data_IF_691598518097
#
_entry.id   IF_691598518097
#
_cell.length_a   1.000
_cell.length_b   1.000
_cell.length_c   1.000
_cell.angle_alpha   90.00
_cell.angle_beta   90.00
_cell.angle_gamma   90.00
#
_symmetry.space_group_name_H-M   'P 1'
#
loop_
_entity.id
_entity.type
_entity.pdbx_description
1 polymer ?
#
# COMPACT_ATOMS: atom_id res chain seq x y z
N UNK A 1 -4.17 15.64 -14.84
CA UNK A 1 -5.71 15.50 -15.94
C UNK A 1 -5.68 13.74 -15.61
N UNK A 2 -4.79 12.74 -15.11
CA UNK A 2 -4.76 11.28 -14.78
C UNK A 2 -4.77 11.10 -13.49
N UNK A 3 -5.10 11.71 -12.51
CA UNK A 3 -5.43 11.58 -11.34
C UNK A 3 -7.36 11.67 -11.60
N UNK A 4 -7.82 12.90 -11.95
CA UNK A 4 -8.97 13.77 -12.46
C UNK A 4 -10.12 12.23 -12.94
N UNK A 5 -9.25 11.50 -14.09
CA UNK A 5 -9.32 10.44 -14.72
C UNK A 5 -9.36 9.43 -13.52
N UNK A 6 -8.37 8.93 -13.14
CA UNK A 6 -8.66 7.66 -12.31
C UNK A 6 -9.97 7.92 -11.00
N UNK A 7 -10.37 8.97 -10.45
CA UNK A 7 -10.89 8.98 -9.49
C UNK A 7 -12.22 9.75 -10.19
N UNK A 8 -12.86 10.04 -11.39
CA UNK A 8 -13.81 9.48 -11.69
C UNK A 8 -14.54 8.19 -12.21
N UNK A 9 -13.26 6.99 -12.66
CA UNK A 9 -13.54 6.02 -12.95
C UNK A 9 -13.68 5.23 -11.28
N UNK A 10 -13.35 5.57 -10.12
CA UNK A 10 -13.00 4.76 -9.04
C UNK A 10 -14.40 5.67 -8.61
N UNK A 11 -15.11 6.70 -8.81
CA UNK A 11 -16.67 6.63 -8.70
C UNK A 11 -17.74 6.29 -9.23
N UNK A 12 -17.19 5.87 -10.54
CA UNK A 12 -18.38 5.16 -11.53
C UNK A 12 -18.11 3.73 -11.28
N UNK A 13 -17.23 2.99 -10.16
CA UNK A 13 -16.74 1.69 -10.09
C UNK A 13 -17.35 1.98 -8.44
N UNK A 14 -17.49 2.38 -7.31
CA UNK A 14 -17.51 2.27 -5.78
C UNK A 14 -17.81 0.97 -5.26
N UNK A 15 -18.92 0.26 -6.35
CA UNK A 15 -19.15 -1.54 -5.96
C UNK A 15 -17.86 -1.86 -5.71
N UNK A 16 -16.88 -2.08 -6.35
CA UNK A 16 -15.89 -2.37 -6.07
C UNK A 16 -15.31 -2.83 -4.74
N UNK A 17 -15.23 -1.25 -4.27
CA UNK A 17 -14.69 -1.09 -2.66
C UNK A 17 -15.27 -1.94 -1.82
N UNK A 18 -16.61 -2.33 -1.91
CA UNK A 18 -17.18 -2.94 -1.22
C UNK A 18 -17.30 -4.61 -0.92
N UNK A 19 -16.75 -4.99 -2.72
CA UNK A 19 -16.28 -6.47 -2.54
C UNK A 19 -14.84 -6.47 -2.06
N UNK A 20 -14.14 -5.57 -2.58
CA UNK A 20 -12.61 -5.12 -2.06
C UNK A 20 -12.34 -5.46 -0.12
N UNK A 21 -13.43 -4.91 -0.14
CA UNK A 21 -13.72 -4.89 1.68
C UNK A 21 -13.64 -6.12 2.53
N UNK A 22 -15.40 -6.92 1.83
CA UNK A 22 -15.73 -7.88 2.38
C UNK A 22 -14.76 -9.16 2.15
N UNK A 23 -13.76 -8.54 0.82
CA UNK A 23 -13.00 -9.98 0.84
C UNK A 23 -11.54 -9.81 1.89
N UNK A 24 -10.90 -8.75 2.09
CA UNK A 24 -10.02 -8.09 3.12
C UNK A 24 -10.20 -8.37 4.55
N UNK A 25 -11.65 -8.54 4.50
CA UNK A 25 -12.05 -8.24 5.87
C UNK A 25 -11.99 -10.50 6.58
N UNK A 26 -12.69 -11.06 5.37
CA UNK A 26 -12.44 -12.27 5.44
C UNK A 26 -11.56 -12.76 6.16
N UNK A 27 -10.16 -12.58 5.16
CA UNK A 27 -8.69 -12.94 5.67
C UNK A 27 -8.29 -12.18 6.90
N UNK A 28 -8.81 -11.05 6.88
CA UNK A 28 -8.28 -10.10 8.27
C UNK A 28 -8.79 -11.27 9.30
N UNK A 29 -10.34 -11.85 9.34
CA UNK A 29 -10.96 -12.22 10.25
C UNK A 29 -9.95 -13.69 10.10
N UNK A 30 -9.65 -14.15 9.32
CA UNK A 30 -9.23 -15.71 9.78
C UNK A 30 -7.50 -15.35 9.86
N UNK A 31 -6.62 -14.37 9.90
CA UNK A 31 -5.51 -14.58 10.23
C UNK A 31 -4.91 -13.56 11.43
N UNK A 32 -6.32 -12.55 11.87
CA UNK A 32 -6.31 -12.17 13.27
C UNK A 32 -6.29 -13.03 14.27
N UNK A 33 -7.00 -14.54 14.38
CA UNK A 33 -6.63 -14.85 15.28
C UNK A 33 -5.57 -15.96 15.22
N UNK A 34 -4.26 -16.19 13.82
CA UNK A 34 -3.16 -16.79 13.76
C UNK A 34 -2.29 -15.99 15.02
N UNK A 35 -2.45 -14.58 14.37
CA UNK A 35 -1.40 -13.34 14.61
C UNK A 35 -1.83 -12.77 15.91
N UNK A 36 -3.16 -13.27 16.94
CA UNK A 36 -3.72 -12.50 18.24
C UNK A 36 -2.82 -13.86 19.24
N UNK A 37 -2.76 -15.13 18.78
CA UNK A 37 -2.48 -16.30 19.48
C UNK A 37 -0.28 -15.89 19.24
N UNK A 38 -0.33 -15.82 17.92
CA UNK A 38 1.09 -15.29 18.06
C UNK A 38 1.72 -14.36 18.86
N UNK A 39 0.89 -13.38 18.91
CA UNK A 39 1.46 -12.14 20.04
C UNK A 39 1.39 -12.37 21.26
N UNK A 40 0.02 -12.77 21.71
CA UNK A 40 0.07 -13.55 22.96
C UNK A 40 0.90 -14.24 23.66
N UNK A 41 1.63 -15.29 23.10
CA UNK A 41 2.23 -16.36 23.40
C UNK A 41 3.71 -15.88 23.31
N UNK A 42 4.16 -15.11 22.21
CA UNK A 42 5.48 -14.71 21.55
C UNK A 42 6.06 -13.40 22.38
N UNK A 43 5.16 -12.86 22.53
CA UNK A 43 4.92 -11.26 22.69
C UNK A 43 4.46 -10.66 23.74
N UNK A 44 3.69 -10.95 24.58
CA UNK A 44 3.18 -10.53 26.18
C UNK A 44 3.98 -10.70 26.98
N UNK A 45 5.16 -10.98 27.43
CA UNK A 45 6.38 -10.12 28.37
C UNK A 45 6.76 -8.90 28.09
N UNK A 46 6.82 -8.82 26.71
CA UNK A 46 7.62 -7.63 26.15
C UNK A 46 6.25 -6.13 26.00
N UNK A 47 5.17 -7.08 26.01
CA UNK A 47 3.98 -5.75 25.77
C UNK A 47 3.34 -5.70 27.00
N UNK A 48 3.54 -6.21 27.96
CA UNK A 48 3.12 -6.30 29.07
C UNK A 48 4.19 -4.69 30.39
N UNK A 49 5.57 -4.98 30.11
CA UNK A 49 6.82 -4.29 29.83
C UNK A 49 5.96 -3.02 29.43
N UNK A 50 6.17 -2.88 28.07
CA UNK A 50 5.58 -1.86 27.24
C UNK A 50 4.75 -1.22 27.84
N UNK A 51 3.73 -1.55 28.11
CA UNK A 51 2.41 -1.10 28.72
C UNK A 51 2.30 -0.49 29.94
N UNK A 52 3.31 -0.95 31.48
CA UNK A 52 4.10 -0.03 32.49
C UNK A 52 4.51 0.57 32.13
N UNK A 53 5.98 1.19 31.02
CA UNK A 53 6.70 2.23 30.65
C UNK A 53 5.74 2.99 30.14
N UNK A 54 4.55 2.77 29.28
CA UNK A 54 3.73 3.88 28.80
C UNK A 54 2.84 4.27 30.01
N UNK A 55 2.40 3.58 30.31
CA UNK A 55 1.39 3.93 31.94
C UNK A 55 2.17 4.82 32.72
N UNK A 56 3.74 4.84 33.14
CA UNK A 56 4.50 5.15 33.84
C UNK A 56 5.17 6.79 33.06
N UNK A 57 5.07 6.77 31.45
CA UNK A 57 5.09 8.24 31.07
C UNK A 57 4.79 8.77 30.63
N UNK A 58 3.30 8.16 30.84
CA UNK A 58 1.63 8.86 31.10
C UNK A 58 1.31 9.85 32.13
N UNK A 59 1.61 8.89 33.18
CA UNK A 59 1.90 9.03 34.74
C UNK A 59 3.17 10.47 34.87
N UNK A 60 4.49 10.50 34.21
CA UNK A 60 5.72 11.19 34.72
C UNK A 60 5.19 13.01 33.49
N UNK A 61 4.03 12.28 33.01
CA UNK A 61 3.99 13.71 31.76
C UNK A 61 2.90 14.11 32.63
N UNK A 62 1.71 13.65 33.22
CA UNK A 62 0.55 14.36 34.23
C UNK A 62 1.20 14.69 35.09
N UNK A 63 2.18 14.44 35.60
CA UNK A 63 2.67 15.10 36.67
C UNK A 63 3.38 16.47 36.68
N UNK A 64 4.30 16.10 35.66
CA UNK A 64 4.43 17.39 34.68
C UNK A 64 3.89 18.71 34.42
N UNK A 65 3.12 18.35 33.68
CA UNK A 65 1.90 19.19 33.61
C UNK A 65 0.91 19.68 34.68
N UNK A 66 1.16 18.79 35.64
CA UNK A 66 0.43 19.57 37.36
C UNK A 66 1.00 20.00 37.96
N UNK A 67 2.55 20.15 37.94
CA UNK A 67 3.29 20.75 38.47
C UNK A 67 4.15 20.16 40.06
N UNK A 68 3.73 18.98 39.61
CA UNK A 68 3.94 17.69 40.78
C UNK A 68 5.60 17.53 41.51
N UNK A 69 6.41 17.13 41.93
CA UNK A 69 7.56 16.27 41.65
C UNK A 69 7.84 15.20 40.74
N UNK A 70 8.43 15.32 40.00
CA UNK A 70 8.80 14.21 38.58
C UNK A 70 9.56 13.21 38.91
N UNK A 71 8.94 12.40 39.31
CA UNK A 71 10.34 10.92 39.45
C UNK A 71 10.56 10.49 38.15
N UNK A 72 11.41 10.52 37.41
CA UNK A 72 12.02 10.64 36.03
C UNK A 72 12.87 9.27 36.52
N UNK A 73 13.12 8.75 37.38
CA UNK A 73 13.94 7.63 37.31
C UNK A 73 13.32 6.45 37.14
N UNK A 74 11.50 6.34 37.45
CA UNK A 74 11.16 5.35 37.11
C UNK A 74 11.19 4.95 35.82
N UNK A 75 11.23 5.89 34.70
CA UNK A 75 11.02 5.47 33.25
C UNK A 75 12.37 4.91 32.62
N UNK A 76 13.61 5.06 33.35
CA UNK A 76 15.25 4.94 33.34
C UNK A 76 15.50 3.44 33.52
N UNK A 77 14.64 2.89 35.13
CA UNK A 77 14.39 1.85 35.45
C UNK A 77 13.46 1.06 34.45
N UNK A 78 12.36 1.14 34.07
CA UNK A 78 11.49 0.02 32.96
C UNK A 78 12.26 0.15 31.84
N UNK A 79 12.94 1.50 31.42
CA UNK A 79 13.69 1.17 30.04
C UNK A 79 15.08 -0.09 29.94
N UNK A 80 15.49 0.26 31.28
CA UNK A 80 16.68 -0.88 31.75
C UNK A 80 15.78 -2.33 31.62
N UNK A 81 14.82 -2.45 32.19
CA UNK A 81 14.17 -4.11 32.60
C UNK A 81 13.79 -4.28 31.09
N UNK A 82 13.01 -3.77 30.30
CA UNK A 82 13.09 -3.74 29.06
C UNK A 82 14.23 -4.49 28.17
N UNK A 83 15.34 -3.89 28.23
CA UNK A 83 16.30 -3.87 27.71
C UNK A 83 17.42 -5.39 27.81
N UNK A 84 17.07 -5.51 29.72
CA UNK A 84 17.94 -6.90 29.87
C UNK A 84 16.97 -8.10 29.69
N UNK A 85 15.56 -8.02 29.33
CA UNK A 85 14.63 -8.96 28.77
C UNK A 85 15.02 -8.82 27.25
N UNK A 86 14.89 -8.01 26.45
CA UNK A 86 15.37 -8.33 25.36
C UNK A 86 16.82 -8.61 25.05
N UNK A 87 17.74 -8.58 25.79
CA UNK A 87 19.29 -8.76 25.45
C UNK A 87 19.32 -10.81 26.19
N UNK A 88 18.69 -10.80 27.39
CA UNK A 88 18.06 -12.52 27.90
C UNK A 88 17.75 -13.65 27.13
N UNK A 89 16.46 -12.81 26.56
CA UNK A 89 15.65 -13.67 25.08
C UNK A 89 15.68 -13.48 24.38
N UNK A 90 16.92 -13.43 23.66
CA UNK A 90 17.02 -12.84 22.17
C UNK A 90 16.70 -14.30 21.01
N UNK A 91 17.07 -15.27 21.45
CA UNK A 91 16.57 -16.51 20.92
C UNK A 91 14.78 -16.19 20.36
N UNK A 92 14.43 -16.34 21.73
CA UNK A 92 12.69 -16.79 21.42
C UNK A 92 12.59 -15.08 20.89
N UNK A 93 12.45 -14.04 21.07
CA UNK A 93 12.67 -13.04 20.11
C UNK A 93 12.72 -12.76 19.01
N UNK A 94 13.48 -13.36 18.63
CA UNK A 94 14.40 -13.64 16.76
C UNK A 94 13.31 -14.74 16.23
N UNK A 95 12.94 -15.42 17.07
CA UNK A 95 11.79 -16.83 16.45
C UNK A 95 10.61 -16.10 16.41
N UNK A 96 9.70 -15.34 17.37
CA UNK A 96 8.44 -14.48 17.42
C UNK A 96 8.72 -13.17 16.63
N UNK A 97 9.93 -12.60 15.86
CA UNK A 97 9.90 -12.08 15.19
C UNK A 97 9.77 -12.23 13.82
N UNK A 98 10.65 -13.59 13.40
CA UNK A 98 10.25 -14.33 11.95
C UNK A 98 9.09 -14.55 11.95
N UNK A 99 8.45 -15.55 13.13
CA UNK A 99 6.84 -15.98 12.71
C UNK A 99 6.00 -14.69 12.28
N UNK A 100 6.01 -13.21 12.98
CA UNK A 100 5.30 -12.16 12.83
C UNK A 100 5.71 -11.41 11.58
N UNK A 101 6.85 -11.71 10.96
CA UNK A 101 7.54 -11.41 9.82
C UNK A 101 6.85 -11.97 8.44
N UNK A 102 6.37 -13.60 8.54
CA UNK A 102 5.95 -14.80 8.69
C UNK A 102 3.73 -14.49 8.13
N UNK A 103 3.86 -14.31 9.00
CA UNK A 103 2.32 -13.85 9.42
C UNK A 103 2.06 -12.79 8.45
N UNK A 104 2.85 -11.69 8.61
CA UNK A 104 2.63 -10.36 7.55
C UNK A 104 2.98 -10.61 5.99
N UNK A 105 4.02 -11.47 5.82
CA UNK A 105 3.67 -11.96 4.37
C UNK A 105 2.85 -12.75 3.97
N UNK A 106 1.87 -13.65 4.43
CA UNK A 106 0.78 -14.58 4.59
C UNK A 106 -0.19 -13.52 4.31
N UNK A 107 -0.53 -12.61 5.49
CA UNK A 107 -1.92 -11.62 5.05
C UNK A 107 -1.53 -10.56 4.12
N UNK A 108 -0.59 -9.80 3.84
CA UNK A 108 0.00 -9.07 2.38
C UNK A 108 -0.05 -9.87 1.61
N UNK A 109 -0.01 -11.11 0.86
CA UNK A 109 -0.31 -12.18 0.27
C UNK A 109 -1.38 -12.18 -0.33
N UNK A 110 -2.77 -12.70 0.45
CA UNK A 110 -4.08 -13.22 0.30
C UNK A 110 -5.29 -11.72 0.25
N UNK A 111 -4.06 -10.78 1.04
CA UNK A 111 -4.84 -9.37 0.68
C UNK A 111 -4.68 -8.67 -0.79
N UNK A 112 -3.21 -8.75 -1.05
CA UNK A 112 -3.11 -8.26 -2.53
C UNK A 112 -3.71 -8.97 -4.13
N UNK A 113 -4.19 -10.44 -3.48
CA UNK A 113 -5.03 -10.78 -4.59
C UNK A 113 -5.66 -10.10 -4.52
N UNK A 114 -6.64 -9.28 -3.79
CA UNK A 114 -7.94 -8.90 -4.18
C UNK A 114 -7.53 -7.61 -5.07
N UNK A 115 -6.00 -6.73 -4.67
CA UNK A 115 -5.83 -5.76 -5.41
C UNK A 115 -5.90 -5.94 -6.65
N UNK A 116 -4.81 -6.96 -7.32
CA UNK A 116 -5.39 -7.75 -8.62
C UNK A 116 -6.24 -7.64 -9.12
N UNK A 117 -7.46 -8.51 -8.41
CA UNK A 117 -9.04 -8.55 -9.16
C UNK A 117 -9.76 -7.16 -9.40
N UNK A 118 -9.29 -6.36 -8.61
CA UNK A 118 -10.27 -4.83 -8.75
C UNK A 118 -9.06 -4.38 -9.97
N UNK A 119 -7.65 -4.53 -10.21
CA UNK A 119 -7.15 -4.14 -11.22
C UNK A 119 -7.82 -4.50 -12.61
N UNK A 120 -8.08 -5.88 -12.33
CA UNK A 120 -8.62 -6.75 -13.67
C UNK A 120 -9.97 -6.07 -14.21
N UNK A 121 -10.56 -5.72 -13.07
CA UNK A 121 -12.04 -5.48 -13.12
C UNK A 121 -12.03 -3.86 -13.61
N UNK A 122 -11.07 -3.32 -13.07
CA UNK A 122 -10.89 -2.03 -13.21
C UNK A 122 -10.75 -2.10 -15.03
N UNK A 123 -9.82 -2.65 -15.19
CA UNK A 123 -9.00 -2.65 -16.90
C UNK A 123 -10.08 -3.31 -17.77
N UNK A 124 -10.97 -3.79 -17.41
CA UNK A 124 -11.88 -4.12 -18.32
C UNK A 124 -13.38 -3.62 -18.05
N UNK A 125 -13.59 -2.77 -17.22
CA UNK A 125 -13.97 -1.38 -17.53
C UNK A 125 -13.53 -0.89 -18.35
N UNK A 126 -12.52 -0.13 -18.50
CA UNK A 126 -11.49 0.62 -19.18
C UNK A 126 -11.52 0.07 -20.62
N UNK A 127 -11.69 -0.78 -20.92
CA UNK A 127 -11.32 -1.56 -22.29
C UNK A 127 -12.67 -1.24 -22.71
N UNK A 128 -13.63 -1.98 -22.41
CA UNK A 128 -14.89 -2.19 -23.32
C UNK A 128 -16.48 -2.17 -22.23
N UNK A 129 -16.37 -1.36 -21.16
CA UNK A 129 -17.20 -0.97 -19.92
C UNK A 129 -18.03 -2.05 -19.32
N UNK A 130 -17.07 -3.38 -19.22
CA UNK A 130 -17.57 -4.63 -19.01
C UNK A 130 -17.52 -4.50 -17.40
N UNK A 131 -18.40 -5.15 -16.90
CA UNK A 131 -18.85 -5.55 -15.75
C UNK A 131 -18.68 -7.00 -15.76
N UNK A 132 -17.99 -7.78 -14.78
CA UNK A 132 -17.68 -9.49 -14.81
C UNK A 132 -18.04 -9.84 -13.11
N UNK A 133 -18.00 -11.04 -13.14
CA UNK A 133 -18.31 -10.94 -11.58
C UNK A 133 -16.88 -11.39 -11.11
N UNK A 134 -16.95 -10.87 -9.85
CA UNK A 134 -15.73 -10.60 -9.36
C UNK A 134 -14.91 -11.97 -8.87
N UNK A 135 -15.50 -12.97 -8.33
CA UNK A 135 -14.82 -14.30 -7.93
C UNK A 135 -14.53 -15.57 -9.08
N UNK A 136 -15.07 -14.85 -10.65
CA UNK A 136 -14.65 -15.35 -11.61
C UNK A 136 -13.75 -14.59 -12.36
N UNK A 137 -13.46 -13.59 -12.71
CA UNK A 137 -12.24 -12.66 -12.78
C UNK A 137 -11.07 -13.21 -12.06
N UNK A 138 -11.10 -13.83 -10.47
CA UNK A 138 -10.37 -14.20 -9.42
C UNK A 138 -9.74 -15.45 -10.25
N UNK A 139 -10.65 -16.59 -10.36
CA UNK A 139 -10.49 -18.03 -10.63
C UNK A 139 -9.82 -17.68 -12.13
N UNK A 140 -10.42 -17.07 -13.35
CA UNK A 140 -9.72 -17.43 -14.21
C UNK A 140 -8.35 -16.85 -14.98
N UNK A 141 -7.74 -15.51 -13.71
CA UNK A 141 -6.47 -15.12 -13.11
C UNK A 141 -5.69 -15.67 -12.76
N UNK A 142 -5.85 -16.46 -11.91
CA UNK A 142 -5.20 -17.06 -10.57
C UNK A 142 -4.36 -17.33 -10.56
N UNK A 143 -3.70 -17.98 -12.29
CA UNK A 143 -2.17 -18.22 -12.46
C UNK A 143 -0.89 -17.42 -12.25
N UNK A 144 -2.01 -16.16 -12.99
CA UNK A 144 -1.44 -14.48 -13.10
C UNK A 144 -1.01 -13.87 -11.62
N UNK A 145 -2.35 -13.89 -11.07
CA UNK A 145 -2.09 -13.14 -9.96
C UNK A 145 -1.43 -13.66 -8.65
N UNK A 146 -1.60 -15.09 -8.49
CA UNK A 146 -0.39 -15.92 -7.65
C UNK A 146 1.00 -15.45 -8.00
N UNK A 147 1.55 -15.36 -9.56
CA UNK A 147 2.64 -15.47 -9.65
C UNK A 147 3.26 -13.91 -9.10
N UNK A 148 2.49 -12.74 -9.58
CA UNK A 148 2.71 -11.68 -9.37
C UNK A 148 3.00 -11.39 -7.83
N UNK A 149 1.89 -11.94 -6.99
CA UNK A 149 1.31 -11.77 -5.78
C UNK A 149 2.25 -12.37 -4.61
N UNK A 150 3.13 -13.25 -4.80
CA UNK A 150 4.35 -13.76 -4.18
C UNK A 150 5.43 -12.77 -4.21
N UNK A 151 5.78 -12.17 -5.57
CA UNK A 151 6.89 -11.22 -5.94
C UNK A 151 6.52 -10.16 -4.80
N UNK A 152 5.08 -9.84 -5.17
CA UNK A 152 4.68 -8.38 -4.36
C UNK A 152 4.57 -8.74 -2.90
N UNK A 153 4.46 -9.51 -2.26
CA UNK A 153 4.10 -9.45 -0.88
C UNK A 153 5.60 -9.63 -0.30
N UNK A 154 6.76 -10.72 -1.06
CA UNK A 154 8.23 -10.77 -0.55
C UNK A 154 9.02 -9.17 -0.84
N UNK A 155 8.63 -8.55 -1.88
CA UNK A 155 9.03 -7.32 -2.18
C UNK A 155 8.71 -6.26 -0.90
N UNK A 156 7.11 -6.25 -0.25
CA UNK A 156 6.97 -5.76 0.18
C UNK A 156 7.49 -5.45 1.67
N UNK A 157 7.77 -6.55 2.08
CA UNK A 157 8.20 -6.86 3.38
C UNK A 157 9.46 -6.38 3.28
N UNK A 158 10.31 -6.74 2.59
CA UNK A 158 12.13 -6.07 1.97
C UNK A 158 11.72 -4.64 2.40
N UNK A 159 11.18 -3.99 1.31
CA UNK A 159 10.75 -2.40 1.73
C UNK A 159 10.43 -1.47 2.79
N UNK A 160 9.04 -2.66 3.30
CA UNK A 160 8.64 -2.35 4.74
C UNK A 160 9.61 -2.26 5.77
N UNK A 161 10.49 -3.52 5.52
CA UNK A 161 11.23 -3.99 7.08
C UNK A 161 12.73 -2.68 6.42
N UNK A 162 12.69 -2.76 5.53
CA UNK A 162 14.08 -1.47 4.98
C UNK A 162 13.49 0.20 5.99
N UNK A 163 12.19 0.39 5.35
CA UNK A 163 11.85 1.69 5.77
C UNK A 163 11.58 1.80 7.25
N UNK A 164 11.28 0.69 7.94
CA UNK A 164 11.45 0.97 9.80
C UNK A 164 12.59 0.84 10.30
N UNK A 165 13.68 -0.02 9.39
CA UNK A 165 15.29 0.22 10.04
C UNK A 165 15.85 2.08 9.67
N UNK A 166 15.41 2.50 8.50
CA UNK A 166 15.42 3.95 8.03
C UNK A 166 14.80 4.73 9.27
N UNK A 167 13.70 4.57 9.31
CA UNK A 167 12.80 5.09 10.24
C UNK A 167 13.69 5.32 11.75
N UNK A 168 13.86 3.62 12.26
CA UNK A 168 14.63 3.69 13.11
C UNK A 168 16.00 4.78 13.16
N UNK A 169 16.69 4.96 12.28
CA UNK A 169 18.26 4.95 12.03
C UNK A 169 18.17 6.98 12.53
N UNK A 170 16.88 7.43 11.23
CA UNK A 170 16.53 8.56 11.25
C UNK A 170 16.06 9.49 13.03
N UNK A 171 15.06 8.47 13.88
CA UNK A 171 14.94 9.10 15.19
C UNK A 171 15.69 8.93 16.17
N UNK A 172 16.35 7.88 16.03
CA UNK A 172 18.16 7.91 17.12
C UNK A 172 18.63 9.04 16.95
N UNK A 173 18.85 9.60 16.00
CA UNK A 173 19.70 11.02 16.20
C UNK A 173 18.54 12.15 16.82
N UNK A 174 17.76 11.68 17.42
CA UNK A 174 17.21 12.64 19.12
C UNK A 174 16.44 13.90 18.54
N UNK A 175 16.27 14.33 17.17
CA UNK A 175 15.71 15.26 16.56
C UNK A 175 14.51 15.77 16.20
N UNK A 176 13.44 16.51 16.26
CA UNK A 176 12.23 16.40 15.86
C UNK A 176 12.53 16.55 14.08
N UNK A 177 13.65 17.22 13.79
CA UNK A 177 14.20 16.84 12.39
C UNK A 177 14.40 15.20 11.59
N UNK A 178 14.71 14.43 12.99
CA UNK A 178 14.95 12.86 12.55
C UNK A 178 13.77 12.58 12.18
N UNK A 179 12.43 12.75 13.27
CA UNK A 179 11.33 12.45 12.94
C UNK A 179 10.74 12.67 11.38
N UNK A 180 11.16 13.80 11.00
CA UNK A 180 10.89 14.85 10.16
C UNK A 180 11.27 14.02 9.01
N UNK A 181 12.48 13.55 8.91
CA UNK A 181 13.12 12.43 7.53
C UNK A 181 12.89 11.47 8.07
N UNK A 182 12.60 10.62 8.97
CA UNK A 182 11.78 9.38 8.93
C UNK A 182 10.69 9.63 7.70
N UNK A 183 9.35 9.98 7.98
CA UNK A 183 8.77 10.46 7.34
C UNK A 183 8.56 10.63 6.13
N UNK A 184 9.34 11.70 5.39
CA UNK A 184 9.46 11.99 4.05
C UNK A 184 10.67 11.08 3.54
N UNK A 185 11.21 10.35 3.98
CA UNK A 185 12.30 9.21 3.27
C UNK A 185 11.14 7.78 2.83
N UNK A 186 9.92 7.33 4.27
CA UNK A 186 8.86 6.92 4.17
C UNK A 186 8.15 6.80 3.22
N UNK A 187 7.96 7.96 3.03
CA UNK A 187 6.75 8.29 1.64
C UNK A 187 7.73 8.01 0.50
N UNK A 188 8.94 8.65 0.44
CA UNK A 188 9.91 8.49 -0.65
C UNK A 188 9.69 7.08 -1.19
N UNK A 189 10.31 6.47 -0.75
CA UNK A 189 10.21 5.32 -0.74
C UNK A 189 8.76 4.20 -1.02
N UNK A 190 8.02 4.15 -0.78
CA UNK A 190 6.63 3.90 -0.48
C UNK A 190 6.31 4.17 -2.32
N UNK A 191 6.59 5.42 -2.90
CA UNK A 191 6.08 6.21 -3.92
C UNK A 191 7.03 5.65 -5.00
N UNK A 192 7.89 5.02 -4.30
CA UNK A 192 9.23 4.44 -5.65
C UNK A 192 8.80 2.86 -5.89
N UNK A 193 8.25 2.53 -4.67
CA UNK A 193 8.02 0.97 -4.49
C UNK A 193 6.46 0.80 -5.83
N UNK A 194 5.57 1.54 -5.11
CA UNK A 194 4.49 1.54 -5.54
C UNK A 194 4.50 2.07 -6.91
N UNK A 195 5.30 2.96 -7.67
CA UNK A 195 5.92 3.17 -9.07
C UNK A 195 6.23 2.25 -9.80
N UNK A 196 7.04 1.38 -9.29
CA UNK A 196 7.96 -0.17 -10.00
C UNK A 196 6.56 -1.18 -10.13
N UNK A 197 6.07 -1.44 -8.96
CA UNK A 197 5.21 -1.96 -9.06
C UNK A 197 3.88 -1.87 -9.54
N UNK A 198 3.35 -1.05 -10.02
CA UNK A 198 2.71 -0.73 -10.84
C UNK A 198 2.45 -0.93 -12.42
N UNK A 199 3.98 -0.75 -13.17
CA UNK A 199 4.32 -1.59 -13.98
C UNK A 199 4.11 -2.95 -14.14
N UNK A 200 4.37 -3.23 -13.02
CA UNK A 200 5.31 -4.77 -13.23
C UNK A 200 3.83 -5.31 -12.50
N UNK A 201 2.94 -5.16 -12.16
CA UNK A 201 1.39 -5.53 -11.96
C UNK A 201 0.62 -5.27 -13.52
N UNK A 202 0.49 -4.52 -13.75
CA UNK A 202 0.00 -4.53 -15.71
C UNK A 202 0.85 -5.47 -16.14
N UNK A 203 2.25 -5.24 -16.11
CA UNK A 203 3.19 -6.73 -17.59
C UNK A 203 2.58 -7.56 -17.12
N UNK A 204 2.29 -8.14 -15.59
CA UNK A 204 2.21 -9.47 -15.23
C UNK A 204 0.77 -10.18 -15.34
N UNK A 205 -0.29 -9.10 -14.79
CA UNK A 205 -1.77 -9.60 -14.52
C UNK A 205 -2.24 -9.12 -15.58
N UNK A 206 -2.29 -7.73 -16.65
CA UNK A 206 -2.70 -7.43 -17.47
C UNK A 206 -2.19 -8.15 -18.72
N UNK A 207 -1.23 -7.89 -19.28
CA UNK A 207 -0.37 -8.10 -20.66
C UNK A 207 -0.17 -9.48 -20.62
N UNK A 208 -0.29 -10.23 -18.99
CA UNK A 208 0.29 -11.57 -19.27
C UNK A 208 1.71 -12.40 -19.45
N UNK A 209 2.59 -11.43 -19.27
CA UNK A 209 4.48 -11.28 -19.55
C UNK A 209 4.57 -12.23 -18.35
N UNK A 210 5.97 -13.02 -18.75
CA UNK A 210 6.59 -13.85 -18.68
C UNK A 210 7.61 -12.81 -17.24
N UNK A 211 7.86 -13.39 -16.23
CA UNK A 211 8.23 -12.23 -15.11
C UNK A 211 9.72 -11.23 -15.68
N UNK A 212 10.35 -12.17 -16.36
CA UNK A 212 11.76 -11.12 -16.85
C UNK A 212 11.63 -10.73 -17.80
N UNK A 213 10.04 -10.71 -18.61
CA UNK A 213 10.65 -9.44 -19.85
C UNK A 213 9.46 -8.54 -18.88
N UNK A 214 8.50 -8.80 -17.96
CA UNK A 214 7.58 -7.69 -17.15
C UNK A 214 8.72 -6.93 -16.40
N UNK A 215 9.84 -7.58 -16.05
CA UNK A 215 10.58 -6.71 -15.13
C UNK A 215 11.49 -5.55 -16.09
N UNK A 216 12.16 -6.21 -17.37
CA UNK A 216 12.61 -5.75 -18.45
C UNK A 216 12.11 -4.30 -18.92
N UNK A 217 10.58 -5.13 -18.98
CA UNK A 217 9.16 -3.40 -19.65
C UNK A 217 9.51 -2.77 -18.36
N UNK A 218 9.42 -2.85 -17.14
CA UNK A 218 8.84 -1.91 -15.84
C UNK A 218 9.96 -1.10 -16.08
N UNK A 219 11.21 -1.67 -16.38
CA UNK A 219 12.09 -0.60 -15.88
C UNK A 219 13.02 0.02 -17.36
N UNK A 220 12.75 -0.48 -18.69
CA UNK A 220 12.74 0.05 -19.80
C UNK A 220 12.24 1.15 -20.64
N UNK A 221 11.25 1.66 -19.94
CA UNK A 221 10.17 2.59 -20.32
C UNK A 221 10.97 4.32 -20.81
N UNK A 222 10.26 4.98 -21.67
CA UNK A 222 10.53 6.45 -21.45
C UNK A 222 10.80 7.30 -19.97
N UNK A 223 11.86 7.54 -19.90
CA UNK A 223 12.14 7.59 -18.34
C UNK A 223 11.67 9.08 -17.82
N UNK A 224 11.00 9.93 -18.93
CA UNK A 224 10.56 11.10 -18.38
C UNK A 224 8.74 10.76 -17.76
N UNK A 225 8.53 9.31 -18.30
CA UNK A 225 7.15 8.94 -18.14
C UNK A 225 7.02 8.59 -16.58
N UNK A 226 8.54 7.42 -16.69
CA UNK A 226 8.37 7.43 -14.79
C UNK A 226 8.52 8.13 -13.92
N UNK A 227 9.24 9.76 -14.00
CA UNK A 227 9.43 10.55 -12.87
C UNK A 227 7.97 11.17 -12.77
N UNK A 228 7.31 11.72 -13.94
CA UNK A 228 5.82 11.60 -13.83
C UNK A 228 5.18 10.49 -12.77
N UNK A 229 5.31 9.36 -13.21
CA UNK A 229 3.89 8.65 -12.18
C UNK A 229 5.01 8.15 -11.05
N UNK A 230 6.20 8.81 -10.99
CA UNK A 230 6.86 8.31 -9.42
C UNK A 230 5.98 9.95 -8.49
N UNK A 231 5.99 11.12 -8.92
CA UNK A 231 5.66 12.30 -8.48
C UNK A 231 4.24 11.75 -8.02
N UNK A 232 3.03 11.74 -8.99
CA UNK A 232 2.17 11.25 -8.81
C UNK A 232 1.63 10.21 -7.88
N UNK A 233 2.60 8.99 -7.55
CA UNK A 233 2.16 8.20 -6.66
C UNK A 233 2.52 8.60 -5.52
N UNK A 234 3.47 9.06 -5.08
CA UNK A 234 4.34 10.31 -3.99
C UNK A 234 3.34 10.78 -3.57
N UNK A 235 2.37 12.25 -4.45
CA UNK A 235 1.56 13.08 -4.02
C UNK A 235 0.19 11.87 -3.30
N UNK A 236 -0.18 10.96 -4.10
CA UNK A 236 -1.17 9.86 -3.71
C UNK A 236 -0.94 9.72 -2.59
N UNK A 237 0.33 9.03 -2.12
CA UNK A 237 0.81 8.40 -0.70
C UNK A 237 0.55 9.46 0.33
N UNK A 238 0.87 10.32 0.14
CA UNK A 238 0.52 11.87 1.17
C UNK A 238 -0.96 11.93 1.53
N UNK A 239 -1.79 11.66 0.39
CA UNK A 239 -3.18 11.69 0.64
C UNK A 239 -3.61 11.00 1.16
N UNK A 240 -2.68 9.39 0.85
CA UNK A 240 -3.48 8.33 1.64
C UNK A 240 -3.28 8.69 3.31
N UNK A 241 -1.75 8.70 3.28
CA UNK A 241 -1.41 9.01 4.76
C UNK A 241 -2.35 9.47 5.68
N UNK A 242 -2.48 11.29 5.03
CA UNK A 242 -3.15 11.95 5.44
C UNK A 242 -4.85 11.43 6.21
N UNK A 243 -5.33 10.74 5.13
CA UNK A 243 -6.88 10.47 5.32
C UNK A 243 -6.77 9.51 5.69
N UNK A 244 -6.13 8.47 6.05
CA UNK A 244 -5.83 7.56 7.27
C UNK A 244 -5.53 7.76 8.63
N UNK A 245 -5.15 8.87 8.39
CA UNK A 245 -4.27 9.24 10.06
C UNK A 245 -5.80 10.38 10.63
N UNK A 246 -6.37 10.95 9.65
CA UNK A 246 -7.68 11.84 10.45
C UNK A 246 -8.80 11.09 10.58
N UNK A 247 -9.17 10.20 9.30
CA UNK A 247 -9.71 8.74 9.95
C UNK A 247 -9.98 8.26 11.30
N UNK A 248 -8.88 7.89 11.83
CA UNK A 248 -8.12 7.06 12.98
C UNK A 248 -8.70 7.89 13.86
N UNK A 249 -8.23 9.32 13.46
CA UNK A 249 -8.38 10.30 15.15
C UNK A 249 -9.58 10.83 15.33
N UNK A 250 -10.32 10.75 13.96
CA UNK A 250 -11.94 11.46 14.07
C UNK A 250 -12.78 10.50 14.18
N UNK A 251 -12.64 9.28 14.09
CA UNK A 251 -13.67 7.95 14.03
C UNK A 251 -13.52 6.74 14.76
N UNK A 252 -12.47 6.83 15.24
CA UNK A 252 -11.60 5.99 15.98
C UNK A 252 -11.91 4.65 15.23
N UNK A 253 -10.87 5.09 14.31
CA UNK A 253 -10.07 4.12 13.23
C UNK A 253 -11.20 3.46 12.11
N UNK A 254 -12.84 2.97 12.81
CA UNK A 254 -13.44 2.87 11.54
C UNK A 254 -13.41 3.18 10.25
N UNK A 255 -13.37 4.81 10.48
CA UNK A 255 -13.14 5.49 8.71
C UNK A 255 -11.98 4.57 7.80
N UNK A 256 -11.13 4.14 8.60
CA UNK A 256 -10.09 3.45 7.60
C UNK A 256 -10.89 1.79 6.81
N UNK A 257 -11.65 1.77 7.38
CA UNK A 257 -12.07 0.31 6.95
C UNK A 257 -12.85 0.38 5.74
N UNK A 258 -13.33 1.81 5.04
CA UNK A 258 -13.74 2.22 3.86
C UNK A 258 -12.83 2.90 3.09
N UNK A 259 -11.42 4.00 3.96
CA UNK A 259 -10.29 4.49 3.38
C UNK A 259 -9.56 3.45 2.54
N UNK A 260 -9.15 2.26 2.86
CA UNK A 260 -8.24 1.06 2.25
C UNK A 260 -8.45 0.82 1.20
N UNK A 261 -9.93 0.30 1.12
CA UNK A 261 -10.27 -0.36 -0.29
C UNK A 261 -10.50 0.61 -1.33
N UNK A 262 -10.99 1.75 -0.69
CA UNK A 262 -11.23 2.59 -1.61
C UNK A 262 -10.15 3.30 -2.26
N UNK A 263 -8.70 3.38 -1.56
CA UNK A 263 -7.26 3.95 -1.82
C UNK A 263 -6.81 2.28 -2.91
N UNK A 264 -7.52 1.52 -2.45
CA UNK A 264 -7.04 0.25 -3.11
C UNK A 264 -7.81 0.50 -5.07
N UNK A 265 -8.69 0.70 -5.17
CA UNK A 265 -9.57 0.93 -6.18
C UNK A 265 -8.89 2.37 -6.38
N UNK A 266 -8.67 3.14 -6.33
CA UNK A 266 -7.79 4.41 -7.04
C UNK A 266 -6.58 4.44 -7.24
N UNK A 267 -6.29 3.65 -6.50
CA UNK A 267 -4.55 3.19 -7.08
C UNK A 267 -4.76 2.07 -7.98
N UNK A 268 -5.55 0.92 -8.18
CA UNK A 268 -6.05 0.67 -9.89
C UNK A 268 -5.80 1.38 -10.33
N UNK A 269 -7.31 2.38 -10.10
CA UNK A 269 -7.87 3.18 -11.55
C UNK A 269 -6.15 4.23 -12.09
N UNK A 270 -5.38 4.29 -11.29
CA UNK A 270 -4.50 5.63 -11.39
C UNK A 270 -3.32 4.47 -12.42
N UNK A 271 -3.14 3.07 -11.70
CA UNK A 271 -2.05 2.48 -12.49
C UNK A 271 -2.84 2.20 -13.91
N UNK A 272 -3.91 1.71 -13.96
CA UNK A 272 -4.54 1.92 -15.51
C UNK A 272 -4.63 2.81 -16.04
N UNK A 273 -4.77 3.97 -15.89
CA UNK A 273 -4.83 5.62 -16.51
C UNK A 273 -2.95 5.77 -17.31
N UNK A 274 -2.42 5.10 -16.20
CA UNK A 274 -1.06 5.27 -16.44
C UNK A 274 -0.58 4.34 -18.11
N UNK A 275 -1.02 3.07 -17.64
CA UNK A 275 -1.13 1.72 -18.66
C UNK A 275 -1.33 1.86 -19.78
N UNK A 276 -2.67 2.86 -19.96
CA UNK A 276 -3.56 3.05 -21.26
C UNK A 276 -2.12 4.21 -21.61
N UNK A 277 -2.19 5.31 -21.05
CA UNK A 277 -1.61 6.68 -21.32
C UNK A 277 0.04 6.15 -21.74
N UNK A 278 0.73 5.65 -21.26
CA UNK A 278 1.83 5.01 -21.86
C UNK A 278 2.34 3.68 -22.73
N UNK A 279 1.05 3.59 -22.59
CA UNK A 279 0.61 2.28 -24.24
C UNK A 279 -0.02 2.80 -25.37
N UNK A 280 -0.38 4.06 -25.17
CA UNK A 280 -1.12 4.64 -26.19
C UNK A 280 -2.40 4.15 -26.69
N UNK A 281 -2.75 3.95 -25.76
CA UNK A 281 -4.00 3.32 -25.68
C UNK A 281 -5.65 3.79 -25.70
N UNK A 282 -6.85 3.96 -26.75
CA UNK A 282 -7.83 4.39 -26.20
C UNK A 282 -8.55 3.89 -24.75
N UNK A 283 -9.03 4.79 -24.02
CA UNK A 283 -9.94 4.26 -23.01
C UNK A 283 -11.02 4.51 -22.43
N UNK A 284 -12.03 3.82 -21.88
CA UNK A 284 -13.44 4.85 -21.58
C UNK A 284 -12.84 5.13 -19.82
N UNK A 285 -13.69 6.41 -19.62
CA UNK A 285 -14.23 6.80 -18.65
C UNK A 285 -15.46 6.55 -18.06
N UNK A 286 -16.74 6.83 -19.18
CA UNK A 286 -17.89 6.47 -18.77
C UNK A 286 -18.81 5.83 -19.84
N UNK A 287 -19.73 6.18 -20.07
CA UNK A 287 -20.29 5.96 -21.48
C UNK A 287 -20.33 6.91 -22.35
N UNK A 288 -20.02 8.25 -22.17
CA UNK A 288 -20.55 9.49 -23.14
C UNK A 288 -18.40 9.83 -23.03
N UNK A 289 -17.82 9.23 -22.47
CA UNK A 289 -16.38 10.17 -21.89
C UNK A 289 -15.08 8.68 -22.34
N UNK A 290 -14.62 8.99 -23.74
CA UNK A 290 -13.31 8.49 -23.98
C UNK A 290 -12.55 9.16 -24.28
N UNK A 291 -11.27 8.76 -23.67
CA UNK A 291 -9.86 9.22 -23.91
C UNK A 291 -9.14 8.56 -25.10
N UNK A 292 -8.69 9.09 -25.77
CA UNK A 292 -7.92 9.03 -26.81
C UNK A 292 -6.92 10.31 -26.64
N UNK A 293 -5.56 9.05 -27.04
CA UNK A 293 -4.51 9.74 -26.56
C UNK A 293 -4.10 10.52 -27.78
N UNK A 294 -3.07 12.00 -27.89
CA UNK A 294 -2.81 12.97 -28.44
C UNK A 294 -2.08 12.10 -29.93
N UNK A 295 -1.07 11.30 -29.97
CA UNK A 295 -0.51 10.30 -30.69
C UNK A 295 -1.85 10.09 -32.05
N UNK A 296 -2.71 9.15 -31.11
CA UNK A 296 -3.67 8.54 -32.20
C UNK A 296 -4.27 9.72 -32.59
N UNK A 297 -4.94 10.95 -32.14
CA UNK A 297 -5.98 11.54 -32.83
C UNK A 297 -4.92 12.73 -34.01
N UNK A 298 -3.69 12.40 -33.62
CA UNK A 298 -2.74 13.16 -35.01
C UNK A 298 -2.56 12.22 -36.06
N UNK A 299 -2.89 10.49 -35.56
CA UNK A 299 -2.73 9.49 -36.51
C UNK A 299 -4.48 9.70 -37.16
N UNK A 300 -5.30 10.01 -36.64
CA UNK A 300 -6.58 9.64 -37.02
C UNK A 300 -6.91 10.93 -37.95
N UNK A 301 -6.48 11.89 -37.45
CA UNK A 301 -6.40 13.55 -38.19
C UNK A 301 -5.70 13.78 -39.58
N UNK A 302 -4.71 12.87 -39.43
CA UNK A 302 -3.77 12.74 -40.82
C UNK A 302 -4.87 11.84 -42.01
N UNK A 303 -5.45 10.51 -41.16
CA UNK A 303 -6.03 9.65 -42.06
C UNK A 303 -6.83 10.19 -42.88
N UNK A 304 -7.81 10.75 -41.90
CA UNK A 304 -8.88 11.93 -42.24
C UNK A 304 -8.86 12.76 -43.41
N UNK A 305 -7.41 13.20 -43.28
CA UNK A 305 -6.88 14.32 -44.65
C UNK A 305 -6.78 13.75 -45.32
N UNK A 306 -5.64 12.37 -45.38
CA UNK A 306 -5.72 11.58 -46.44
C UNK A 306 -6.91 11.32 -47.61
N UNK A 307 -7.97 11.05 -46.94
CA UNK A 307 -9.10 10.37 -47.63
C UNK A 307 -10.10 11.41 -48.03
N UNK A 308 -9.86 13.32 -47.75
CA UNK A 308 -10.28 13.27 -48.49
C UNK A 308 -10.14 13.39 -50.13
N UNK A 309 -11.77 12.93 -50.66
CA UNK A 309 -11.76 13.06 -51.62
C UNK A 309 -12.25 14.51 -52.40
#
# INVERSE_FOLDING_TARGET
MRFKNALKIAFGNYALVFKDLLYKLIFFAIFSVVIGVIFEVGFRPVYNLAADFLSDGFSVFGAFVTGKEVNAAVLSEDFTEIMDYLSSHTGGLVASVAVAVFAFYVLRFFTGISDCVVMISVNGHMTSLSHRPYLALLFENLKHIIKYQLIEAFTAVIVTGAAVALAYVFIAFTSAFGVFLAVLFSIVIRGFYVTVMSRLMTNIVIDKMKFTDAVKNSFGGEKTYFWKMFAQYVTLTVVYVYAIVSAAVFTAFVGEFLLIPFFTLLLACMRQVDYFTVSKKKYFIDYDTIIVPKELRENDEKLLNDVDI
#
